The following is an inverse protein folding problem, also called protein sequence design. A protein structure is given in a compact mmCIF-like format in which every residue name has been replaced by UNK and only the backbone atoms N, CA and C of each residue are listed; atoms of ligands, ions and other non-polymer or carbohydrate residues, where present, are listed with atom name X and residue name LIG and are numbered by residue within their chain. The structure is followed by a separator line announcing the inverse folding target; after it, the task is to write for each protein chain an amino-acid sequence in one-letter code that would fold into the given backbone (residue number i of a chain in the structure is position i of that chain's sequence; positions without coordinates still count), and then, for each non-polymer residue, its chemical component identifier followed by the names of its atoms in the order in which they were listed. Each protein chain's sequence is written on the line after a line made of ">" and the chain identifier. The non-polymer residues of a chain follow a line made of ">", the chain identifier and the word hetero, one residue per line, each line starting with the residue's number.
data_IF_112991135116
#
_entry.id   IF_112991135116
#
_cell.length_a   1.000
_cell.length_b   1.000
_cell.length_c   1.000
_cell.angle_alpha   90.00
_cell.angle_beta   90.00
_cell.angle_gamma   90.00
#
_symmetry.space_group_name_H-M   'P 1'
#
loop_
_entity.id
_entity.type
_entity.pdbx_description
1 polymer ?
#
# COMPACT_ATOMS: atom_id res chain seq x y z
N UNK A 1 -27.09 -7.28 11.57
CA UNK A 1 -26.01 -6.70 10.16
C UNK A 1 -24.79 -7.02 10.66
N UNK A 2 -23.72 -7.22 10.01
CA UNK A 2 -22.68 -7.80 10.08
C UNK A 2 -21.21 -6.71 10.00
N UNK A 3 -20.24 -6.55 11.18
CA UNK A 3 -19.28 -6.18 11.54
C UNK A 3 -18.03 -7.03 11.30
N UNK A 4 -17.22 -5.61 10.92
CA UNK A 4 -16.13 -6.78 10.67
C UNK A 4 -14.81 -5.37 11.30
N UNK A 5 -13.26 -6.18 11.47
CA UNK A 5 -12.35 -5.45 12.23
C UNK A 5 -11.49 -5.65 10.72
N UNK A 6 -11.00 -4.66 9.93
CA UNK A 6 -9.76 -4.94 8.68
C UNK A 6 -8.67 -4.37 9.22
N UNK A 7 -7.33 -4.91 9.32
CA UNK A 7 -6.49 -3.96 9.22
C UNK A 7 -5.89 -4.01 8.00
N UNK A 8 -5.66 -2.70 8.02
CA UNK A 8 -4.73 -2.57 6.82
C UNK A 8 -3.48 -1.88 7.55
N UNK A 9 -2.20 -2.44 6.78
CA UNK A 9 -0.82 -2.61 7.15
C UNK A 9 0.11 -2.53 5.63
N UNK A 10 0.79 -1.21 5.28
CA UNK A 10 1.60 -1.11 4.52
C UNK A 10 3.00 -0.60 4.22
N UNK A 11 3.81 -0.79 3.21
CA UNK A 11 5.33 -0.72 3.07
C UNK A 11 6.23 -0.95 4.24
N UNK A 12 6.05 -2.85 4.15
CA UNK A 12 6.63 -3.23 5.36
C UNK A 12 8.26 -3.72 4.96
N UNK A 13 8.74 -3.60 3.48
CA UNK A 13 10.25 -3.48 2.97
C UNK A 13 10.76 -4.77 3.57
N UNK A 14 10.49 -5.67 3.79
CA UNK A 14 10.74 -7.16 4.04
C UNK A 14 11.75 -7.76 3.03
N UNK A 15 13.00 -8.02 3.63
CA UNK A 15 13.67 -8.30 2.75
C UNK A 15 14.94 -9.52 3.58
N UNK A 16 15.52 -10.87 2.75
CA UNK A 16 16.30 -11.46 3.62
C UNK A 16 17.63 -11.19 3.96
N UNK A 17 18.47 -10.50 2.65
CA UNK A 17 19.30 -9.90 3.39
C UNK A 17 19.34 -8.45 3.42
N UNK A 18 18.03 -7.30 3.74
CA UNK A 18 17.95 -6.30 3.97
C UNK A 18 16.98 -6.36 4.94
N UNK A 19 17.02 -7.16 6.37
CA UNK A 19 16.07 -7.31 7.28
C UNK A 19 16.39 -6.05 8.25
N UNK A 20 15.94 -4.81 7.98
CA UNK A 20 16.24 -3.78 8.33
C UNK A 20 15.51 -3.47 9.46
N UNK A 21 13.92 -4.03 9.11
CA UNK A 21 13.00 -3.06 9.87
C UNK A 21 12.38 -4.64 10.01
N UNK A 22 12.79 -5.63 9.74
CA UNK A 22 11.99 -6.94 10.68
C UNK A 22 11.14 -6.93 12.28
N UNK A 23 12.22 -6.36 13.19
CA UNK A 23 11.38 -6.03 14.39
C UNK A 23 10.23 -5.09 14.33
N UNK A 24 10.00 -4.09 13.65
CA UNK A 24 8.84 -3.88 13.36
C UNK A 24 7.49 -4.63 12.66
N UNK A 25 8.22 -5.39 12.15
CA UNK A 25 7.29 -6.90 11.25
C UNK A 25 6.80 -7.96 12.80
N UNK A 26 7.98 -8.09 13.43
CA UNK A 26 8.02 -9.03 14.77
C UNK A 26 7.07 -8.39 15.35
N UNK A 27 7.29 -7.13 16.16
CA UNK A 27 6.07 -6.37 16.74
C UNK A 27 4.52 -6.54 16.11
N UNK A 28 4.46 -6.28 14.47
CA UNK A 28 2.93 -6.43 14.19
C UNK A 28 2.41 -7.92 14.00
N UNK A 29 3.26 -8.58 14.07
CA UNK A 29 2.55 -10.10 14.18
C UNK A 29 1.81 -10.83 15.76
N UNK A 30 2.66 -9.88 16.22
CA UNK A 30 2.53 -10.75 18.09
C UNK A 30 1.02 -9.13 18.24
N UNK A 31 1.10 -7.87 17.77
CA UNK A 31 -0.19 -7.14 17.40
C UNK A 31 -1.11 -7.70 16.94
N UNK A 32 -1.09 -8.50 15.78
CA UNK A 32 -2.21 -9.13 14.99
C UNK A 32 -2.86 -10.68 15.91
N UNK A 33 -2.20 -11.14 17.04
CA UNK A 33 -2.24 -12.44 17.86
C UNK A 33 -3.06 -12.05 19.24
N UNK A 34 -2.98 -10.66 19.40
CA UNK A 34 -3.60 -9.80 19.91
C UNK A 34 -5.36 -9.16 19.82
N UNK A 35 -5.11 -8.50 18.90
CA UNK A 35 -6.19 -7.89 17.85
C UNK A 35 -6.84 -8.99 16.94
N UNK A 36 -7.02 -10.12 16.08
CA UNK A 36 -7.35 -10.85 15.87
C UNK A 36 -8.29 -10.12 15.08
N UNK A 37 -7.80 -9.61 13.69
CA UNK A 37 -8.35 -8.69 13.18
C UNK A 37 -9.45 -9.91 11.84
N UNK A 38 -10.78 -9.57 11.09
CA UNK A 38 -11.47 -10.79 10.53
C UNK A 38 -10.09 -10.70 9.08
N UNK A 39 -9.71 -9.38 8.88
CA UNK A 39 -9.08 -9.54 7.90
C UNK A 39 -7.72 -8.82 7.76
N UNK A 40 -6.45 -9.15 7.37
CA UNK A 40 -5.28 -7.97 6.65
C UNK A 40 -5.44 -7.73 5.67
N UNK A 41 -5.22 -6.78 5.06
CA UNK A 41 -5.04 -5.99 3.90
C UNK A 41 -3.57 -5.31 3.90
N UNK A 42 -2.57 -5.95 3.25
CA UNK A 42 -0.75 -5.85 2.86
C UNK A 42 -1.32 -4.97 1.45
N UNK A 43 -1.06 -3.09 1.86
CA UNK A 43 -1.09 -2.03 0.87
C UNK A 43 -0.18 -1.97 -0.42
N UNK A 44 0.56 -2.78 0.16
CA UNK A 44 1.78 -2.75 -1.20
C UNK A 44 3.47 -2.16 -0.18
N UNK A 45 3.86 -2.79 -1.53
CA UNK A 45 5.86 -2.88 -0.44
C UNK A 45 6.26 -3.37 0.73
N UNK A 46 5.65 -4.74 0.14
CA UNK A 46 5.61 -5.84 0.87
C UNK A 46 7.12 -5.97 1.14
N UNK A 47 8.19 -6.25 0.23
CA UNK A 47 9.58 -6.39 0.07
C UNK A 47 10.25 -5.59 -0.02
N UNK A 48 11.95 -5.59 0.22
CA UNK A 48 12.32 -4.46 0.01
C UNK A 48 13.08 -4.01 -1.39
N UNK A 49 13.22 -5.09 -2.19
CA UNK A 49 13.90 -4.65 -3.85
C UNK A 49 13.45 -5.77 -4.84
N UNK A 50 12.11 -6.47 -4.93
CA UNK A 50 11.44 -7.56 -5.08
C UNK A 50 11.73 -7.38 -6.62
N UNK A 51 11.82 -5.88 -7.41
CA UNK A 51 12.05 -6.03 -8.98
C UNK A 51 13.31 -6.34 -9.36
N UNK A 52 14.50 -6.38 -8.43
CA UNK A 52 15.93 -6.67 -8.95
C UNK A 52 16.29 -7.74 -7.85
N UNK A 53 15.76 -8.20 -6.74
CA UNK A 53 15.84 -9.51 -6.10
C UNK A 53 14.65 -10.03 -5.76
N UNK A 54 14.23 -11.27 -6.74
CA UNK A 54 13.00 -11.83 -6.38
C UNK A 54 12.69 -12.74 -5.02
N UNK A 55 14.16 -12.92 -4.30
CA UNK A 55 14.14 -13.48 -3.16
C UNK A 55 13.68 -12.59 -1.95
N UNK A 56 13.54 -11.24 -1.75
CA UNK A 56 12.96 -10.48 -1.37
C UNK A 56 11.59 -10.85 -1.39
N UNK A 57 10.91 -10.84 -2.19
CA UNK A 57 9.33 -11.26 -2.62
C UNK A 57 8.77 -12.53 -1.82
N UNK A 58 9.90 -13.57 -2.11
CA UNK A 58 9.41 -14.89 -1.29
C UNK A 58 9.58 -14.76 0.06
N UNK A 59 10.36 -14.08 0.77
CA UNK A 59 10.92 -14.13 1.79
C UNK A 59 9.70 -12.91 2.68
N UNK A 60 9.68 -12.12 1.82
CA UNK A 60 8.54 -11.62 2.21
C UNK A 60 7.09 -12.30 2.25
N UNK A 61 6.68 -13.42 1.69
CA UNK A 61 5.57 -14.09 1.38
C UNK A 61 6.30 -15.02 2.66
N UNK A 62 7.11 -15.55 3.02
CA UNK A 62 7.56 -16.43 4.33
C UNK A 62 6.95 -15.68 5.68
N UNK A 63 7.37 -14.32 5.74
CA UNK A 63 7.08 -13.45 6.92
C UNK A 63 5.66 -13.48 6.76
N UNK A 64 4.50 -12.53 5.49
CA UNK A 64 2.85 -12.28 6.09
C UNK A 64 2.76 -14.44 6.13
N UNK A 65 2.83 -15.12 5.64
CA UNK A 65 2.42 -16.51 5.83
C UNK A 65 2.54 -16.91 7.32
N UNK A 66 3.23 -16.18 8.48
CA UNK A 66 3.41 -16.43 9.62
C UNK A 66 1.93 -15.72 10.15
N UNK A 67 1.50 -14.72 9.48
CA UNK A 67 -0.36 -14.59 9.96
C UNK A 67 -1.00 -15.82 10.16
N UNK A 68 -2.01 -15.52 11.31
CA UNK A 68 -3.06 -16.53 11.68
C UNK A 68 -4.70 -16.53 11.26
N UNK A 69 -4.58 -15.03 10.63
CA UNK A 69 -5.93 -14.67 10.37
C UNK A 69 -5.52 -14.46 8.75
N UNK A 70 -6.92 -14.34 8.31
CA UNK A 70 -7.04 -14.60 6.53
C UNK A 70 -6.03 -12.50 6.00
N UNK A 71 -5.52 -12.89 5.09
CA UNK A 71 -4.65 -11.81 4.46
C UNK A 71 -5.12 -11.87 2.92
N UNK A 72 -4.85 -10.43 2.38
CA UNK A 72 -4.70 -10.05 1.55
C UNK A 72 -3.65 -9.45 1.23
N UNK A 73 -2.67 -9.19 0.00
CA UNK A 73 -1.85 -8.40 -0.18
C UNK A 73 -1.83 -7.87 -2.28
N UNK A 74 -1.56 -6.43 -2.16
CA UNK A 74 -1.62 -6.01 -3.63
C UNK A 74 -0.13 -5.44 -3.89
N UNK A 75 0.36 -5.76 -4.82
CA UNK A 75 1.99 -5.15 -5.03
C UNK A 75 2.06 -3.13 -4.96
N UNK A 76 3.48 -2.74 -4.70
CA UNK A 76 3.73 -1.55 -4.46
C UNK A 76 5.02 -1.39 -5.34
N UNK A 77 5.68 -0.57 -5.57
CA UNK A 77 7.04 -0.12 -6.34
C UNK A 77 7.86 -0.94 -6.04
N UNK A 78 8.12 -1.47 -4.95
CA UNK A 78 9.12 -1.86 -3.90
C UNK A 78 9.03 -3.49 -4.26
N UNK A 79 7.50 -4.27 -4.68
CA UNK A 79 7.54 -5.21 -5.28
C UNK A 79 7.82 -5.75 -6.82
N UNK A 80 7.23 -4.74 -7.22
CA UNK A 80 6.94 -4.96 -9.25
C UNK A 80 7.61 -3.76 -9.82
N UNK A 81 8.11 -3.00 -9.58
CA UNK A 81 8.53 -1.51 -10.11
C UNK A 81 7.25 -0.60 -10.86
N UNK A 82 7.52 0.28 -11.16
CA UNK A 82 7.05 1.55 -11.72
C UNK A 82 6.73 1.55 -12.74
N UNK A 83 4.99 2.41 -13.27
CA UNK A 83 4.59 2.68 -14.74
C UNK A 83 5.62 3.00 -15.39
N UNK A 84 6.02 2.42 -16.78
CA UNK A 84 7.29 2.92 -17.57
C UNK A 84 7.28 4.16 -18.37
N UNK A 85 6.51 4.93 -17.69
CA UNK A 85 6.07 6.96 -18.51
C UNK A 85 7.23 7.33 -17.83
N UNK A 86 8.57 7.59 -17.07
CA UNK A 86 9.42 7.86 -16.21
C UNK A 86 10.91 7.59 -16.86
N UNK A 87 11.00 8.27 -17.76
CA UNK A 87 12.45 8.12 -18.31
C UNK A 87 14.01 7.89 -17.42
N UNK A 88 13.89 8.40 -16.37
CA UNK A 88 14.40 8.15 -15.02
C UNK A 88 14.18 6.87 -14.57
N UNK A 89 13.47 6.35 -14.67
CA UNK A 89 12.67 4.80 -13.80
C UNK A 89 13.93 4.14 -13.84
N UNK A 90 15.17 3.14 -13.03
CA UNK A 90 15.66 2.47 -12.64
C UNK A 90 14.85 0.95 -12.97
N UNK A 91 13.70 0.73 -12.23
CA UNK A 91 13.03 -0.26 -12.05
C UNK A 91 11.36 -0.32 -12.56
N UNK A 92 11.11 -0.11 -13.62
CA UNK A 92 9.80 -0.23 -14.85
C UNK A 92 9.24 -1.34 -14.07
N UNK A 93 7.70 -1.31 -13.98
CA UNK A 93 7.13 -2.13 -14.35
C UNK A 93 6.99 -3.11 -15.56
N UNK A 94 7.33 -4.83 -15.46
CA UNK A 94 7.17 -5.54 -16.81
C UNK A 94 6.34 -6.58 -16.45
N UNK A 95 5.61 -7.38 -17.53
CA UNK A 95 5.99 -8.90 -17.42
C UNK A 95 6.13 -9.70 -16.53
N UNK A 96 7.30 -9.83 -16.32
CA UNK A 96 8.67 -10.86 -16.28
C UNK A 96 8.77 -10.61 -14.78
N UNK A 97 8.22 -8.96 -14.16
CA UNK A 97 7.77 -8.72 -12.55
C UNK A 97 6.94 -8.88 -12.01
N UNK A 98 5.92 -8.65 -12.99
CA UNK A 98 4.45 -8.92 -12.32
C UNK A 98 4.56 -10.50 -12.28
N UNK A 99 4.36 -11.50 -13.19
CA UNK A 99 5.01 -12.76 -13.39
C UNK A 99 5.70 -13.30 -12.04
N UNK A 100 6.51 -12.98 -11.74
CA UNK A 100 7.31 -13.16 -10.40
C UNK A 100 6.25 -12.90 -9.05
N UNK A 101 5.59 -11.95 -8.95
CA UNK A 101 4.57 -10.98 -8.06
C UNK A 101 3.26 -12.45 -7.90
N UNK A 102 2.55 -12.88 -9.29
CA UNK A 102 1.89 -13.56 -9.72
C UNK A 102 2.22 -15.36 -8.83
N UNK A 103 3.61 -15.87 -9.24
CA UNK A 103 4.18 -17.01 -8.77
C UNK A 103 4.23 -17.04 -6.91
N UNK A 104 4.56 -15.53 -6.39
CA UNK A 104 4.50 -15.87 -5.16
C UNK A 104 3.69 -14.85 -3.96
N UNK A 105 2.90 -14.49 -4.24
CA UNK A 105 1.79 -13.82 -3.79
C UNK A 105 0.40 -14.31 -4.21
N UNK A 106 0.45 -14.44 -5.87
CA UNK A 106 -1.16 -15.04 -6.77
C UNK A 106 -2.04 -13.46 -7.18
N UNK A 107 -3.06 -13.38 -6.99
CA UNK A 107 -3.45 -12.49 -7.47
C UNK A 107 -2.88 -10.83 -6.95
N UNK A 108 -2.58 -9.51 -8.12
CA UNK A 108 -2.19 -8.40 -7.80
C UNK A 108 -3.63 -7.30 -7.36
N UNK A 109 -4.23 -8.07 -7.69
CA UNK A 109 -5.53 -6.58 -7.37
C UNK A 109 -6.69 -7.89 -6.91
N UNK A 110 -8.06 -7.12 -6.46
CA UNK A 110 -8.69 -8.25 -5.44
C UNK A 110 -10.26 -7.25 -5.82
N UNK A 111 -11.55 -8.34 -5.24
CA UNK A 111 -12.93 -7.77 -5.22
C UNK A 111 -13.10 -8.39 -3.95
N UNK A 112 -13.18 -7.58 -3.30
CA UNK A 112 -13.49 -7.77 -1.78
C UNK A 112 -14.79 -7.93 -0.94
N UNK A 113 -16.23 -8.92 -0.57
CA UNK A 113 -16.87 -8.23 0.30
C UNK A 113 -17.40 -8.84 1.56
N UNK A 114 -16.71 -7.48 2.26
CA UNK A 114 -16.41 -7.40 4.00
C UNK A 114 -17.52 -6.91 4.75
N UNK A 115 -18.43 -7.30 6.07
CA UNK A 115 -19.19 -6.91 6.57
C UNK A 115 -20.61 -6.29 5.70
N UNK A 116 -21.04 -6.83 4.27
CA UNK A 116 -21.39 -5.93 3.62
C UNK A 116 -20.88 -4.64 2.50
N UNK A 117 -19.73 -4.32 2.91
CA UNK A 117 -19.21 -3.11 2.39
C UNK A 117 -18.34 -4.19 1.18
N UNK A 118 -18.47 -3.58 -0.37
CA UNK A 118 -17.05 -4.13 -1.14
C UNK A 118 -16.23 -3.16 -1.20
N UNK A 119 -14.80 -3.60 -1.41
CA UNK A 119 -13.58 -3.03 -1.39
C UNK A 119 -13.07 -3.76 -2.62
N UNK A 120 -11.96 -2.74 -3.61
CA UNK A 120 -12.09 -3.14 -4.45
C UNK A 120 -10.35 -2.31 -4.15
N UNK A 121 -9.50 -3.47 -4.29
CA UNK A 121 -7.85 -3.46 -4.42
C UNK A 121 -7.13 -3.31 -5.82
N UNK A 122 -6.63 -2.24 -6.10
CA UNK A 122 -5.93 -1.85 -7.39
C UNK A 122 -4.15 -2.17 -6.79
N UNK A 123 -3.84 -2.88 -8.08
CA UNK A 123 -2.73 -2.48 -8.37
C UNK A 123 -2.22 -1.27 -9.24
N UNK A 124 -1.46 -0.28 -8.46
CA UNK A 124 -1.42 1.21 -8.78
C UNK A 124 -0.08 1.21 -9.96
N UNK A 125 0.44 0.12 -9.85
CA UNK A 125 1.95 0.10 -10.44
C UNK A 125 1.51 0.08 -11.88
N UNK A 126 0.38 -0.78 -12.08
CA UNK A 126 -0.16 -1.08 -13.80
C UNK A 126 -1.01 0.35 -14.36
N UNK A 127 -1.02 1.38 -13.52
CA UNK A 127 -1.95 2.26 -13.54
C UNK A 127 -1.03 3.36 -14.66
N UNK A 128 -1.10 3.72 -15.55
CA UNK A 128 -0.34 4.13 -17.05
C UNK A 128 0.90 3.39 -17.44
N UNK A 129 0.67 1.64 -17.21
CA UNK A 129 2.17 1.26 -17.60
C UNK A 129 2.10 0.76 -19.48
N UNK A 130 0.40 1.07 -20.01
CA UNK A 130 0.29 0.31 -21.30
C UNK A 130 0.14 -1.15 -21.37
N UNK A 131 0.06 -1.60 -20.23
CA UNK A 131 0.21 -2.84 -20.40
C UNK A 131 -1.33 -4.09 -20.18
N UNK A 132 -0.71 -5.24 -20.80
CA UNK A 132 -2.60 -5.86 -21.17
C UNK A 132 -3.42 -6.32 -19.75
N UNK A 133 -2.87 -6.16 -18.90
CA UNK A 133 -2.90 -6.36 -17.38
C UNK A 133 -4.06 -5.09 -16.66
N UNK A 134 -3.10 -4.23 -17.57
CA UNK A 134 -3.60 -2.38 -16.92
C UNK A 134 -5.56 -2.45 -17.21
N UNK A 135 -5.44 -3.50 -18.82
CA UNK A 135 -6.46 -3.24 -19.34
C UNK A 135 -7.87 -3.46 -18.40
N UNK A 136 -7.54 -5.17 -18.18
CA UNK A 136 -8.08 -6.03 -17.67
C UNK A 136 -8.30 -5.87 -16.34
N UNK A 137 -7.39 -4.28 -15.36
CA UNK A 137 -7.82 -3.74 -14.32
C UNK A 137 -8.76 -2.41 -14.50
N UNK A 138 -9.06 -2.24 -15.60
CA UNK A 138 -10.23 -1.25 -15.88
C UNK A 138 -11.44 -1.86 -15.97
N UNK A 139 -11.23 -2.75 -16.69
CA UNK A 139 -12.55 -3.64 -17.08
C UNK A 139 -13.12 -4.62 -15.74
N UNK A 140 -11.85 -4.84 -14.54
CA UNK A 140 -12.50 -5.41 -13.22
C UNK A 140 -12.98 -4.07 -12.26
N UNK A 141 -12.68 -3.00 -12.26
CA UNK A 141 -12.76 -2.36 -11.66
C UNK A 141 -14.40 -1.34 -12.28
N UNK A 142 -14.64 -1.18 -13.36
CA UNK A 142 -16.16 -0.98 -13.56
C UNK A 142 -16.57 -1.98 -13.25
N UNK A 143 -16.68 -3.40 -13.60
CA UNK A 143 -17.57 -4.17 -13.45
C UNK A 143 -17.93 -4.63 -11.71
N UNK A 144 -16.71 -4.38 -10.89
CA UNK A 144 -16.78 -4.25 -9.32
C UNK A 144 -17.76 -3.07 -8.96
N UNK A 145 -17.53 -1.96 -9.53
CA UNK A 145 -18.22 -0.85 -8.92
C UNK A 145 -19.67 -0.36 -9.50
N UNK A 146 -19.89 -1.19 -10.49
CA UNK A 146 -21.81 -1.08 -11.10
C UNK A 146 -21.95 -1.99 -10.33
N UNK A 147 -21.49 -3.73 -10.23
CA UNK A 147 -22.22 -4.45 -9.33
C UNK A 147 -22.12 -4.39 -8.17
N UNK A 148 -21.93 -3.43 -7.62
CA UNK A 148 -21.64 -3.11 -5.84
C UNK A 148 -23.10 -3.47 -5.45
N UNK A 149 -25.01 -3.28 -6.44
CA UNK A 149 -25.64 -3.89 -5.53
C UNK A 149 -26.25 -2.77 -4.55
N UNK A 150 -25.96 -1.83 -4.18
CA UNK A 150 -26.28 -0.95 -3.08
C UNK A 150 -24.83 -1.32 -1.83
N UNK A 151 -24.19 -1.57 -1.79
CA UNK A 151 -22.99 -1.85 -0.91
C UNK A 151 -22.12 -0.33 -1.27
N UNK A 152 -21.58 -0.16 0.22
CA UNK A 152 -20.95 0.86 0.18
C UNK A 152 -19.35 0.36 -0.63
N UNK A 153 -19.19 1.09 -0.78
CA UNK A 153 -17.97 1.20 -2.17
C UNK A 153 -16.40 1.91 -1.27
N UNK A 154 -15.27 0.94 -1.22
CA UNK A 154 -13.86 1.93 -0.61
C UNK A 154 -13.06 1.20 -1.52
N UNK A 155 -11.82 2.17 -2.31
CA UNK A 155 -10.60 1.86 -3.07
C UNK A 155 -9.87 1.83 -2.40
N UNK A 156 -8.60 0.77 -2.25
CA UNK A 156 -7.77 0.61 -1.96
C UNK A 156 -6.38 0.25 -2.64
N UNK A 157 -5.38 1.35 -2.91
CA UNK A 157 -4.25 0.76 -3.84
C UNK A 157 -2.99 1.49 -3.11
N UNK A 158 -1.96 1.16 -3.38
CA UNK A 158 -0.51 1.30 -2.83
C UNK A 158 0.07 2.85 -3.28
N UNK A 159 -0.21 3.41 -4.48
CA UNK A 159 0.48 4.80 -4.54
C UNK A 159 -0.64 5.73 -4.37
N UNK A 160 -0.99 6.46 -3.52
CA UNK A 160 -2.02 8.11 -3.15
C UNK A 160 -2.49 8.53 -4.81
N UNK A 161 -3.65 8.51 -5.43
CA UNK A 161 -4.16 9.25 -6.32
C UNK A 161 -3.54 10.53 -6.45
N UNK A 162 -3.68 11.46 -5.19
CA UNK A 162 -2.62 12.82 -5.41
C UNK A 162 -2.33 12.84 -3.85
N UNK A 163 -1.40 14.23 -3.88
CA UNK A 163 -1.07 15.13 -2.45
C UNK A 163 -1.87 15.69 -2.13
N UNK A 164 -1.75 16.93 -2.94
CA UNK A 164 -2.67 17.89 -2.05
C UNK A 164 -4.12 18.08 -2.89
N UNK A 165 -4.31 18.07 -4.06
CA UNK A 165 -5.62 18.49 -5.01
C UNK A 165 -5.11 17.35 -6.11
N UNK A 166 -6.36 16.93 -7.05
CA UNK A 166 -6.41 15.86 -8.25
C UNK A 166 -5.87 16.56 -8.97
N UNK A 167 -5.89 17.91 -9.34
CA UNK A 167 -5.29 18.56 -10.55
C UNK A 167 -3.85 18.77 -10.28
N UNK A 168 -3.08 18.59 -9.51
CA UNK A 168 -1.55 18.21 -9.64
C UNK A 168 -1.04 18.04 -11.37
N UNK A 169 -0.63 18.26 -11.85
CA UNK A 169 0.09 18.72 -13.47
C UNK A 169 0.77 17.89 -13.48
N UNK A 170 2.22 18.45 -12.38
CA UNK A 170 3.25 17.51 -12.43
C UNK A 170 3.10 16.16 -12.29
N UNK A 171 3.64 14.99 -12.88
CA UNK A 171 3.91 13.54 -12.26
C UNK A 171 4.91 13.64 -11.35
N UNK A 172 4.92 13.46 -10.54
CA UNK A 172 5.80 12.88 -9.08
C UNK A 172 5.74 11.13 -8.95
N UNK A 173 6.87 10.62 -8.76
CA UNK A 173 7.01 9.42 -8.55
C UNK A 173 5.96 9.27 -7.31
N UNK A 174 5.74 10.24 -6.40
CA UNK A 174 5.09 10.03 -5.33
C UNK A 174 3.22 9.67 -5.46
N UNK A 175 2.69 9.81 -6.02
CA UNK A 175 1.14 9.49 -6.63
C UNK A 175 0.95 8.86 -8.12
N UNK A 176 -0.04 8.58 -8.30
CA UNK A 176 -0.54 8.12 -9.86
C UNK A 176 -0.52 9.22 -10.51
N UNK A 177 0.04 8.92 -11.99
CA UNK A 177 0.19 10.03 -12.55
C UNK A 177 -1.02 10.48 -13.40
N UNK A 178 -1.24 11.45 -13.71
CA UNK A 178 -2.67 12.70 -13.80
C UNK A 178 -3.07 11.76 -14.80
N UNK A 179 -3.22 11.05 -15.69
CA UNK A 179 -3.69 10.32 -16.74
C UNK A 179 -4.12 9.60 -16.60
N UNK A 180 -4.11 8.43 -15.91
CA UNK A 180 -5.17 7.09 -15.30
C UNK A 180 -5.52 8.14 -13.69
N UNK A 181 -5.64 8.67 -13.11
CA UNK A 181 -5.62 9.05 -11.64
C UNK A 181 -7.30 10.05 -11.91
N UNK A 182 -7.08 10.17 -13.25
CA UNK A 182 -8.76 11.33 -13.28
C UNK A 182 -9.77 10.17 -13.69
N UNK A 183 -9.70 9.09 -14.31
CA UNK A 183 -10.45 8.41 -14.57
C UNK A 183 -11.26 7.26 -13.67
N UNK A 184 -10.02 7.22 -12.54
CA UNK A 184 -9.98 6.97 -11.27
C UNK A 184 -11.02 6.96 -10.61
N UNK A 185 -10.87 8.58 -10.25
CA UNK A 185 -11.61 9.39 -9.54
C UNK A 185 -12.78 9.69 -9.88
N UNK A 186 -12.88 9.84 -11.71
CA UNK A 186 -14.22 9.64 -11.64
C UNK A 186 -15.22 9.01 -11.76
N UNK A 187 -14.58 7.67 -12.04
CA UNK A 187 -15.66 6.60 -11.40
C UNK A 187 -16.19 6.42 -9.96
N UNK A 188 -14.89 6.82 -9.05
CA UNK A 188 -15.42 7.15 -7.34
C UNK A 188 -16.27 7.98 -7.05
N UNK A 189 -16.03 8.67 -7.67
CA UNK A 189 -17.22 9.46 -7.65
C UNK A 189 -18.62 9.50 -8.61
N UNK A 190 -19.13 8.46 -9.84
CA UNK A 190 -19.95 8.36 -10.16
C UNK A 190 -20.31 6.84 -9.38
N UNK A 191 -20.29 6.34 -9.08
CA UNK A 191 -20.17 5.10 -7.96
C UNK A 191 -20.29 5.36 -6.88
N UNK A 192 -20.23 6.67 -6.27
CA UNK A 192 -20.08 6.88 -4.54
C UNK A 192 -19.19 6.31 -3.59
N UNK A 193 -17.86 6.16 -4.06
CA UNK A 193 -16.76 5.47 -3.21
C UNK A 193 -16.81 6.43 -2.31
N UNK A 194 -16.51 5.85 -0.68
CA UNK A 194 -16.82 6.26 0.52
C UNK A 194 -15.35 6.47 1.17
N UNK A 195 -14.24 6.12 0.80
CA UNK A 195 -13.18 5.89 1.22
C UNK A 195 -12.35 5.45 -0.28
N UNK A 196 -10.88 6.12 0.33
CA UNK A 196 -9.99 5.72 -1.02
C UNK A 196 -8.58 5.62 -0.14
N UNK A 197 -7.74 4.41 0.15
CA UNK A 197 -6.63 4.16 1.00
C UNK A 197 -5.77 3.93 0.11
N UNK A 198 -4.48 4.50 0.76
CA UNK A 198 -2.78 3.92 0.16
C UNK A 198 -2.30 4.52 0.62
N UNK A 199 -1.10 3.55 0.69
CA UNK A 199 0.56 3.36 1.59
C UNK A 199 1.64 4.40 0.42
N UNK A 200 2.68 3.98 0.59
CA UNK A 200 3.41 4.39 -0.20
C UNK A 200 4.16 5.83 0.17
N UNK A 201 3.76 7.11 0.85
CA UNK A 201 4.03 7.90 1.64
C UNK A 201 4.29 7.79 3.02
N UNK A 202 4.64 6.54 3.82
CA UNK A 202 5.05 6.24 4.98
C UNK A 202 4.54 7.45 6.09
N UNK A 203 3.21 7.74 5.45
CA UNK A 203 2.58 9.17 6.44
C UNK A 203 1.61 9.24 6.54
N UNK A 204 0.78 9.07 7.63
CA UNK A 204 -0.73 9.21 8.12
C UNK A 204 -1.09 9.94 7.95
N UNK A 205 -1.86 10.22 6.91
CA UNK A 205 -3.06 11.15 7.00
C UNK A 205 -4.68 10.58 6.73
N UNK A 206 -5.81 11.53 7.14
CA UNK A 206 -6.85 11.59 7.04
C UNK A 206 -7.61 12.76 6.20
N UNK A 207 -7.88 12.76 5.43
CA UNK A 207 -8.62 14.42 4.77
C UNK A 207 -9.59 14.10 3.77
N UNK A 208 -11.50 14.60 3.96
CA UNK A 208 -12.01 14.88 3.12
C UNK A 208 -11.53 15.29 1.74
N UNK A 209 -12.41 14.98 0.53
CA UNK A 209 -12.47 15.54 -0.60
C UNK A 209 -13.23 15.46 -0.89
N UNK A 210 -13.86 16.41 -1.69
CA UNK A 210 -15.55 16.33 -2.44
C UNK A 210 -16.52 15.16 -1.90
N UNK A 211 -16.70 15.43 -0.70
CA UNK A 211 -17.50 13.90 0.10
C UNK A 211 -16.92 12.52 -0.20
N UNK A 212 -15.45 12.42 -0.71
CA UNK A 212 -14.69 11.09 -0.44
C UNK A 212 -13.41 11.29 0.42
N UNK A 213 -13.48 10.05 1.64
CA UNK A 213 -12.22 10.11 2.38
C UNK A 213 -11.06 9.45 2.40
N UNK A 214 -9.84 10.32 1.74
CA UNK A 214 -8.47 9.97 1.88
C UNK A 214 -7.80 9.61 2.90
N UNK A 215 -7.40 7.97 3.26
CA UNK A 215 -6.65 7.76 3.85
C UNK A 215 -5.08 7.20 3.44
N UNK A 216 -4.11 7.96 3.92
CA UNK A 216 -3.02 7.55 3.71
C UNK A 216 -2.16 6.76 5.15
N UNK A 217 -2.05 5.77 4.65
CA UNK A 217 -2.20 4.62 5.88
C UNK A 217 -0.43 4.46 5.71
N UNK A 218 0.11 4.74 7.25
CA UNK A 218 1.02 4.98 7.88
C UNK A 218 2.41 3.12 7.43
N UNK A 219 4.04 3.42 7.08
CA UNK A 219 4.64 2.54 7.19
C UNK A 219 4.64 1.57 8.49
N UNK A 220 4.78 0.28 8.41
CA UNK A 220 5.74 -0.63 9.08
C UNK A 220 7.55 -0.56 9.67
N UNK A 221 7.80 0.27 8.34
CA UNK A 221 9.39 0.36 8.22
C UNK A 221 10.01 1.23 8.60
N UNK A 222 9.81 2.42 7.77
CA UNK A 222 10.98 3.32 7.68
C UNK A 222 9.55 4.62 7.78
N UNK A 223 10.38 5.76 8.46
CA UNK A 223 9.65 7.35 8.09
C UNK A 223 11.30 8.38 7.58
N UNK A 224 10.53 9.17 6.67
CA UNK A 224 11.24 10.56 6.13
C UNK A 224 10.81 11.66 6.57
N UNK A 225 10.54 11.99 7.54
CA UNK A 225 10.82 13.04 8.51
C UNK A 225 10.54 14.21 7.75
N UNK A 226 9.62 15.23 7.37
CA UNK A 226 9.34 16.77 6.84
C UNK A 226 8.61 16.08 5.34
N UNK A 227 8.79 14.77 4.59
CA UNK A 227 8.78 15.58 3.43
C UNK A 227 7.43 15.64 3.23
N UNK A 228 6.43 15.34 4.11
CA UNK A 228 5.24 15.21 3.36
C UNK A 228 4.19 16.18 4.06
N UNK A 229 4.95 17.24 5.00
CA UNK A 229 4.80 18.02 6.31
C UNK A 229 3.36 18.73 5.82
N UNK A 230 3.86 19.61 4.52
CA UNK A 230 2.85 20.35 4.23
C UNK A 230 1.75 20.04 3.85
N UNK A 231 1.65 18.83 3.10
CA UNK A 231 0.25 18.13 3.03
C UNK A 231 -0.59 17.95 4.16
N UNK A 232 0.01 18.03 5.98
CA UNK A 232 -0.39 17.85 6.63
C UNK A 232 -0.36 16.09 7.52
N UNK A 233 0.56 15.35 7.19
CA UNK A 233 0.74 14.22 6.68
C UNK A 233 1.85 14.20 8.21
N UNK A 234 2.00 12.74 8.63
CA UNK A 234 2.24 12.54 10.52
C UNK A 234 3.63 11.07 9.97
N UNK A 235 4.90 11.79 9.64
CA UNK A 235 5.73 10.67 9.43
C UNK A 235 5.80 10.13 10.93
N UNK A 236 5.00 8.95 11.12
CA UNK A 236 5.52 8.09 12.02
C UNK A 236 5.16 6.01 11.31
N UNK A 237 5.27 5.33 11.81
CA UNK A 237 5.24 4.13 11.76
C UNK A 237 4.21 3.69 12.45
N UNK A 238 3.35 2.33 12.22
CA UNK A 238 2.14 1.58 12.54
C UNK A 238 1.51 1.14 11.25
N UNK A 239 0.05 1.29 11.78
CA UNK A 239 -1.14 0.86 10.95
C UNK A 239 -2.36 1.13 10.69
N UNK A 240 -3.76 0.95 10.07
CA UNK A 240 -4.52 1.61 10.86
C UNK A 240 -5.77 0.29 10.78
N UNK A 241 -6.75 0.63 11.75
CA UNK A 241 -7.84 -0.59 12.02
C UNK A 241 -9.12 0.13 11.11
N UNK A 242 -9.84 -0.58 10.71
CA UNK A 242 -10.95 -0.19 10.11
C UNK A 242 -12.24 -1.07 10.44
N UNK A 243 -13.33 -0.43 11.16
CA UNK A 243 -14.49 -1.20 11.82
C UNK A 243 -15.34 -1.30 10.92
N UNK A 244 -15.94 -1.64 10.13
CA UNK A 244 -17.10 -1.59 9.39
C UNK A 244 -18.18 -2.31 10.16
N UNK A 245 -19.38 -1.45 9.92
CA UNK A 245 -20.86 -1.86 10.90
C UNK A 245 -21.59 -1.25 10.18
N UNK A 246 -22.54 -1.79 9.39
CA UNK A 246 -23.60 -1.90 8.41
C UNK A 246 -23.05 -0.76 7.11
N UNK A 247 -23.32 0.04 7.44
CA UNK A 247 -23.10 1.45 6.36
C UNK A 247 -22.28 2.72 6.56
N UNK A 248 -21.92 1.87 7.95
CA UNK A 248 -20.70 2.83 8.59
C UNK A 248 -19.20 2.32 8.69
N UNK A 249 -18.16 3.11 8.54
CA UNK A 249 -17.12 3.38 8.90
C UNK A 249 -16.27 3.65 9.58
N UNK A 250 -15.26 2.95 11.09
CA UNK A 250 -14.41 4.23 11.25
C UNK A 250 -12.55 3.71 11.16
N UNK A 251 -11.90 4.59 11.41
CA UNK A 251 -10.59 4.42 11.14
C UNK A 251 -9.71 4.79 11.88
N UNK A 252 -9.16 4.22 12.47
CA UNK A 252 -7.81 4.34 13.80
C UNK A 252 -6.40 4.34 13.14
N UNK A 253 -5.59 5.09 13.50
CA UNK A 253 -4.21 5.25 13.43
C UNK A 253 -4.00 4.58 14.71
N UNK A 254 -2.73 2.95 14.63
CA UNK A 254 -2.08 2.33 15.56
C UNK A 254 -1.13 2.30 15.69
N UNK A 255 0.15 2.89 16.39
CA UNK A 255 1.21 2.65 16.84
C UNK A 255 1.67 1.87 17.96
N UNK A 256 2.29 0.83 17.42
CA UNK A 256 2.44 -0.15 18.89
C UNK A 256 3.77 0.53 19.85
N UNK A 257 3.80 0.42 20.80
CA UNK A 257 4.65 1.03 21.16
C UNK A 257 6.61 -0.14 21.53
N UNK A 258 6.10 -1.16 20.80
CA UNK A 258 7.14 -1.60 20.34
C UNK A 258 7.57 -2.01 18.90
N UNK A 259 7.21 -0.73 18.05
CA UNK A 259 7.55 0.16 16.89
C UNK A 259 8.61 1.04 16.87
N UNK A 260 9.98 1.12 16.31
CA UNK A 260 10.75 1.98 15.96
C UNK A 260 10.64 2.83 15.02
N UNK A 261 10.36 3.92 14.95
CA UNK A 261 10.28 5.03 14.03
C UNK A 261 11.91 5.07 13.33
N UNK A 262 12.06 3.87 12.01
CA UNK A 262 13.59 4.29 11.37
C UNK A 262 13.65 5.38 10.69
N UNK A 263 13.78 6.76 10.99
CA UNK A 263 14.19 7.59 10.06
C UNK A 263 15.52 7.42 9.58
N UNK A 264 15.09 7.22 7.96
CA UNK A 264 15.81 7.13 7.38
C UNK A 264 16.79 8.17 6.23
N UNK A 265 16.21 9.81 6.82
CA UNK A 265 16.68 10.89 6.31
C UNK A 265 18.37 10.74 6.44
N UNK A 266 18.43 10.30 7.89
CA UNK A 266 19.99 10.42 8.49
C UNK A 266 21.13 9.24 7.79
N UNK A 267 20.88 8.25 6.85
CA UNK A 267 20.90 7.30 6.78
C UNK A 267 21.81 7.52 4.92
N UNK A 268 21.49 8.99 4.91
CA UNK A 268 22.19 8.95 3.22
C UNK A 268 23.62 9.59 3.63
N UNK A 269 24.52 8.34 2.78
CA UNK A 269 25.98 8.83 2.86
C UNK A 269 25.95 10.05 1.98
N UNK A 270 26.56 11.47 2.11
CA UNK A 270 27.69 12.20 1.60
C UNK A 270 27.28 12.17 -0.02
N UNK A 271 26.80 14.01 -0.42
CA UNK A 271 26.45 14.05 -1.68
C UNK A 271 26.66 13.19 -2.70
N UNK A 272 25.14 12.74 -3.52
CA UNK A 272 25.63 12.19 -4.65
C UNK A 272 25.27 10.63 -4.39
N UNK A 273 25.07 10.06 -3.77
CA UNK A 273 24.85 8.64 -3.24
C UNK A 273 23.62 8.23 -2.83
N UNK A 274 23.16 7.36 -3.00
CA UNK A 274 22.20 6.28 -3.29
C UNK A 274 22.01 6.00 -1.47
N UNK A 275 21.29 6.09 -0.78
CA UNK A 275 20.74 5.64 0.66
C UNK A 275 21.72 4.99 1.04
N UNK A 276 23.65 5.21 2.03
CA UNK A 276 24.03 3.83 2.72
C UNK A 276 23.04 3.37 3.52
N UNK A 277 22.86 2.47 3.69
CA UNK A 277 22.36 1.52 4.63
C UNK A 277 23.23 0.90 5.79
N UNK A 278 23.06 1.54 6.83
CA UNK A 278 23.74 0.53 8.06
C UNK A 278 24.30 -0.64 7.53
N UNK A 279 25.52 -1.07 8.22
CA UNK A 279 25.41 -3.18 8.77
C UNK A 279 24.54 -3.20 9.06
N UNK A 280 23.97 -4.31 8.34
CA UNK A 280 23.10 -5.02 9.06
C UNK A 280 23.60 -5.82 10.31
N UNK A 281 22.45 -5.50 11.33
CA UNK A 281 22.91 -6.67 12.72
C UNK A 281 23.15 -7.98 12.20
N UNK A 282 24.40 -8.60 12.95
CA UNK A 282 24.19 -9.90 12.70
C UNK A 282 23.52 -10.76 13.30
N UNK A 283 21.90 -11.27 12.63
CA UNK A 283 21.23 -12.33 12.83
C UNK A 283 21.77 -13.45 12.76
N UNK A 284 21.81 -14.38 13.94
CA UNK A 284 22.30 -15.71 13.74
C UNK A 284 21.35 -16.58 12.83
N UNK A 285 21.47 -17.54 11.95
CA UNK A 285 20.41 -18.19 11.22
C UNK A 285 19.61 -19.43 12.23
#
# INVERSE_FOLDING_TARGET
>A
MSSATVVLVSDSHLGRNHAYFQDNWEAFLTEMEILKPDLIIHGGDVSFNGPDVPDDLRYAREQIARLRVPWVAIPGNHDIGEPGNNPRLKQPVTAARLAVWHEVFGADRHVLDVAGWRLVLLNSELLGSGMAEERAQWEMLAEALAGAEGRPLGLILHKPLFQMTPDEAEPNGSCVHPGPRRPVLALAREHGVRFIASGHLHTWRRFDFDGTDFVWAPTTAFITPGRFADAGGIARVGYTVWHFDGDSYSVDYVQPPLFVNFDITNWSSQKGSSISLPPLPHRPR
#
